data_IF_861001803598
#
_entry.id   IF_861001803598
#
_cell.length_a   1.000
_cell.length_b   1.000
_cell.length_c   1.000
_cell.angle_alpha   90.00
_cell.angle_beta   90.00
_cell.angle_gamma   90.00
#
_symmetry.space_group_name_H-M   'P 1'
#
loop_
_entity.id
_entity.type
_entity.pdbx_description
1 polymer ?
#
# COMPACT_ATOMS: atom_id res chain seq x y z
N UNK A 1 -28.61 -15.37 3.71
CA UNK A 1 -27.35 -15.10 5.00
C UNK A 1 -26.20 -14.83 3.60
N UNK A 2 -25.93 -14.02 3.32
CA UNK A 2 -24.66 -13.21 2.42
C UNK A 2 -23.71 -12.61 3.55
N UNK A 3 -22.77 -13.32 3.99
CA UNK A 3 -21.81 -12.32 4.81
C UNK A 3 -20.79 -11.93 3.72
N UNK A 4 -21.36 -10.08 4.16
CA UNK A 4 -20.51 -9.43 3.15
C UNK A 4 -19.36 -9.02 3.24
N UNK A 5 -18.26 -9.09 2.14
CA UNK A 5 -16.99 -9.22 2.39
C UNK A 5 -16.44 -8.02 3.59
N UNK A 6 -15.58 -7.96 3.92
CA UNK A 6 -14.73 -7.14 5.09
C UNK A 6 -13.65 -6.48 4.85
N UNK A 7 -12.73 -5.76 5.54
CA UNK A 7 -11.35 -5.22 5.34
C UNK A 7 -10.50 -6.34 5.58
N UNK A 8 -11.15 -7.51 6.21
CA UNK A 8 -10.45 -8.90 6.46
C UNK A 8 -10.14 -9.76 5.23
N UNK A 9 -11.64 -10.04 4.44
CA UNK A 9 -11.71 -10.90 3.84
C UNK A 9 -11.35 -9.72 2.05
N UNK A 10 -10.78 -8.96 2.27
CA UNK A 10 -10.13 -8.04 0.72
C UNK A 10 -9.10 -8.18 0.71
N UNK A 11 -8.04 -7.91 2.27
CA UNK A 11 -6.82 -8.14 2.48
C UNK A 11 -6.10 -8.93 2.47
N UNK A 12 -7.16 -10.61 2.89
CA UNK A 12 -6.88 -12.04 2.78
C UNK A 12 -6.43 -12.00 1.53
N UNK A 13 -7.80 -11.64 0.11
CA UNK A 13 -7.19 -12.20 -0.76
C UNK A 13 -6.06 -11.03 -1.90
N UNK A 14 -5.70 -9.92 -1.15
CA UNK A 14 -4.03 -9.36 -1.84
C UNK A 14 -3.48 -10.07 -1.07
N UNK A 15 -3.10 -10.45 -0.15
CA UNK A 15 -2.17 -11.16 0.80
C UNK A 15 -1.76 -12.70 -0.03
N UNK A 16 -3.01 -13.07 -0.46
CA UNK A 16 -3.06 -14.39 -1.38
C UNK A 16 -2.09 -13.88 -2.78
N UNK A 17 -2.82 -12.99 -3.74
CA UNK A 17 -2.26 -12.68 -4.47
C UNK A 17 -0.52 -12.00 -4.16
N UNK A 18 0.04 -11.10 -3.03
CA UNK A 18 1.37 -10.79 -2.52
C UNK A 18 2.18 -12.31 -3.03
N UNK A 19 1.92 -13.29 -2.52
CA UNK A 19 2.31 -14.94 -2.45
C UNK A 19 2.32 -15.34 -3.80
N UNK A 20 1.74 -14.95 -4.94
CA UNK A 20 1.42 -15.75 -6.00
C UNK A 20 2.58 -16.24 -6.31
N UNK A 21 2.64 -17.19 -7.09
CA UNK A 21 3.78 -17.58 -7.81
C UNK A 21 3.60 -18.37 -8.98
N UNK A 22 4.00 -17.93 -10.55
CA UNK A 22 3.73 -18.54 -11.69
C UNK A 22 4.33 -17.71 -12.85
N UNK A 23 3.86 -18.07 -13.96
CA UNK A 23 4.20 -17.18 -15.22
C UNK A 23 3.90 -15.90 -15.25
N UNK A 24 3.97 -14.95 -16.22
CA UNK A 24 3.81 -13.17 -16.60
C UNK A 24 1.99 -13.20 -15.98
N UNK A 25 1.32 -14.58 -16.91
CA UNK A 25 0.32 -14.51 -17.46
C UNK A 25 -0.80 -14.46 -15.65
N UNK A 26 -0.45 -15.24 -14.67
CA UNK A 26 -0.73 -16.08 -13.65
C UNK A 26 -0.30 -14.14 -12.66
N UNK A 27 0.70 -13.78 -13.03
CA UNK A 27 1.14 -12.65 -12.06
C UNK A 27 0.26 -11.22 -12.27
N UNK A 28 0.11 -11.29 -13.55
CA UNK A 28 -0.82 -9.91 -14.23
C UNK A 28 -2.27 -10.41 -13.68
N UNK A 29 -2.74 -11.59 -13.74
CA UNK A 29 -3.75 -12.11 -13.02
C UNK A 29 -4.36 -11.96 -11.86
N UNK A 30 -3.38 -12.07 -11.13
CA UNK A 30 -3.06 -11.64 -9.31
C UNK A 30 -3.03 -10.31 -8.89
N UNK A 31 -2.36 -9.52 -10.42
CA UNK A 31 -2.33 -8.09 -9.49
C UNK A 31 -3.48 -7.39 -10.11
N UNK A 32 -4.08 -7.76 -11.33
CA UNK A 32 -5.97 -7.61 -11.50
C UNK A 32 -6.45 -7.72 -10.52
N UNK A 33 -7.00 -8.81 -9.93
CA UNK A 33 -7.51 -9.46 -8.61
C UNK A 33 -7.58 -8.36 -7.39
N UNK A 34 -6.16 -8.33 -7.55
CA UNK A 34 -5.37 -7.31 -6.36
C UNK A 34 -6.48 -5.83 -6.27
N UNK A 35 -6.30 -5.27 -7.28
CA UNK A 35 -6.52 -3.30 -7.78
C UNK A 35 -8.12 -3.87 -7.93
N UNK A 36 -9.02 -4.78 -8.56
CA UNK A 36 -10.33 -4.81 -8.39
C UNK A 36 -10.47 -4.70 -6.71
N UNK A 37 -10.28 -5.56 -6.27
CA UNK A 37 -10.13 -5.94 -4.60
C UNK A 37 -9.62 -4.79 -3.78
N UNK A 38 -8.78 -3.99 -4.00
CA UNK A 38 -9.03 -2.55 -3.96
C UNK A 38 -10.30 -1.24 -4.23
N UNK A 39 -10.47 -1.58 -5.18
CA UNK A 39 -11.43 -0.72 -6.21
C UNK A 39 -12.73 -0.65 -5.07
N UNK A 40 -13.24 -2.19 -5.09
CA UNK A 40 -14.22 -2.60 -4.24
C UNK A 40 -14.30 -2.23 -3.01
N UNK A 41 -13.32 -2.38 -1.98
CA UNK A 41 -12.97 -1.81 -0.81
C UNK A 41 -13.56 -0.11 -0.46
N UNK A 42 -12.84 0.39 -1.53
CA UNK A 42 -12.80 2.13 -1.77
C UNK A 42 -14.67 2.53 -2.01
N UNK A 43 -15.35 1.21 -2.45
CA UNK A 43 -16.88 1.71 -2.95
C UNK A 43 -17.53 1.38 -1.41
N UNK A 44 -16.73 0.39 -1.04
CA UNK A 44 -18.17 -0.33 0.17
C UNK A 44 -18.37 0.74 1.14
N UNK A 45 -19.50 0.52 1.62
CA UNK A 45 -19.82 1.36 2.98
C UNK A 45 -19.36 0.25 4.33
N UNK A 46 -19.69 -1.07 3.86
CA UNK A 46 -18.88 -1.94 5.49
C UNK A 46 -17.70 -1.90 5.48
N UNK A 47 -17.03 -1.86 4.39
CA UNK A 47 -14.82 -2.01 4.34
C UNK A 47 -14.07 -0.99 4.13
N UNK A 48 -13.21 0.14 4.93
CA UNK A 48 -12.16 0.74 4.16
C UNK A 48 -10.81 0.32 4.40
N UNK A 49 -10.20 1.16 2.70
CA UNK A 49 -9.24 0.74 3.53
C UNK A 49 -7.97 1.29 4.49
N UNK A 50 -7.23 0.66 4.65
CA UNK A 50 -6.45 0.93 6.39
C UNK A 50 -5.07 0.71 5.94
N UNK A 51 -4.00 1.22 7.13
CA UNK A 51 -2.90 1.16 6.69
C UNK A 51 -2.35 -0.51 6.47
N UNK A 52 -3.04 -1.76 7.06
CA UNK A 52 -2.61 -2.96 6.15
C UNK A 52 -3.07 -2.86 4.87
N UNK A 53 -3.89 -2.57 4.29
CA UNK A 53 -4.56 -2.35 2.76
C UNK A 53 -3.66 -2.02 2.24
N UNK A 54 -3.09 -1.00 2.53
CA UNK A 54 -1.97 -0.30 1.73
C UNK A 54 -0.17 -0.33 1.65
N UNK A 55 -0.34 -1.29 3.09
CA UNK A 55 1.20 -2.35 2.84
C UNK A 55 0.96 -2.92 1.85
N UNK A 56 -0.41 -3.78 1.97
CA UNK A 56 -0.55 -5.37 1.71
C UNK A 56 -0.18 -4.62 0.00
N UNK A 57 -1.34 -4.00 -0.75
CA UNK A 57 -0.84 -3.32 -1.71
C UNK A 57 0.40 -2.82 -2.43
N UNK A 58 1.29 -2.41 -1.94
CA UNK A 58 2.92 -1.57 -2.38
C UNK A 58 3.71 -3.54 -2.49
N UNK A 59 3.21 -3.59 -1.57
CA UNK A 59 3.97 -5.22 -2.36
C UNK A 59 3.76 -6.11 -2.72
N UNK A 60 2.21 -6.24 -2.92
CA UNK A 60 1.56 -6.81 -4.24
C UNK A 60 2.30 -6.31 -5.51
N UNK A 61 2.52 -5.09 -5.41
CA UNK A 61 2.93 -4.81 -6.73
C UNK A 61 4.23 -4.60 -7.12
N UNK A 62 5.37 -4.51 -5.13
CA UNK A 62 6.47 -4.80 -5.69
C UNK A 62 7.00 -6.17 -6.03
N UNK A 63 6.32 -7.03 -6.06
CA UNK A 63 6.28 -8.63 -6.26
C UNK A 63 6.02 -9.50 -7.70
N UNK A 64 4.79 -8.36 -7.77
CA UNK A 64 4.21 -9.25 -9.42
C UNK A 64 4.17 -8.20 -10.37
N UNK A 65 4.72 -7.09 -10.34
CA UNK A 65 5.19 -6.46 -11.41
C UNK A 65 6.82 -6.35 -11.97
N UNK A 66 7.10 -7.14 -12.65
CA UNK A 66 8.92 -7.23 -12.86
C UNK A 66 9.08 -5.58 -13.80
N UNK A 67 8.69 -5.25 -14.39
CA UNK A 67 8.77 -3.78 -15.61
C UNK A 67 8.75 -2.95 -14.09
N UNK A 68 9.74 -2.32 -14.29
CA UNK A 68 10.63 -0.93 -12.94
C UNK A 68 9.62 0.01 -13.08
N UNK A 69 9.45 1.08 -14.48
CA UNK A 69 8.44 1.73 -14.79
C UNK A 69 7.25 2.03 -14.43
N UNK A 70 6.59 0.99 -14.86
CA UNK A 70 5.25 0.65 -14.39
C UNK A 70 5.22 0.26 -13.21
N UNK A 71 5.75 -0.70 -12.12
CA UNK A 71 6.12 -0.81 -10.89
C UNK A 71 5.98 0.43 -9.61
N UNK A 72 6.66 1.47 -10.50
CA UNK A 72 7.31 2.72 -9.77
C UNK A 72 5.44 3.63 -9.57
N UNK A 73 5.20 3.92 -11.22
CA UNK A 73 3.90 3.96 -11.53
C UNK A 73 2.76 3.81 -10.53
N UNK A 74 2.65 1.96 -10.92
CA UNK A 74 1.53 2.06 -9.37
C UNK A 74 2.01 2.38 -8.08
N UNK A 75 3.09 1.61 -7.88
CA UNK A 75 3.22 2.44 -6.41
C UNK A 75 3.50 3.57 -5.72
N UNK A 76 3.22 4.87 -6.41
CA UNK A 76 3.55 6.21 -6.69
C UNK A 76 1.47 6.38 -6.42
N UNK A 77 0.62 5.70 -7.03
CA UNK A 77 -0.59 5.81 -6.93
C UNK A 77 -0.95 5.24 -5.58
N UNK A 78 -0.58 3.89 -5.52
CA UNK A 78 -0.97 3.38 -4.05
C UNK A 78 -0.53 4.14 -3.22
N UNK A 79 0.37 4.91 -2.97
CA UNK A 79 1.18 5.91 -2.04
C UNK A 79 0.96 6.83 -2.02
N UNK A 80 0.12 7.84 -2.92
CA UNK A 80 -0.85 8.90 -2.90
C UNK A 80 -1.97 8.65 -2.19
N UNK A 81 -2.61 7.95 -2.59
CA UNK A 81 -3.66 7.35 -1.88
C UNK A 81 -3.63 7.12 0.17
N UNK A 82 -2.59 6.53 -0.33
CA UNK A 82 -2.29 6.25 1.29
C UNK A 82 -2.02 7.55 2.33
N UNK A 83 -0.92 8.33 1.37
CA UNK A 83 -1.17 9.81 2.07
C UNK A 83 -2.31 10.23 2.29
N UNK A 84 -2.90 10.67 1.06
CA UNK A 84 -4.65 11.15 1.12
C UNK A 84 -5.12 10.56 2.65
N UNK A 85 -5.62 8.78 2.38
CA UNK A 85 -6.45 8.43 3.72
C UNK A 85 -5.49 8.18 5.05
N UNK A 86 -4.35 8.78 5.07
CA UNK A 86 -4.09 9.57 6.46
C UNK A 86 -3.10 8.10 7.20
N UNK A 87 -2.48 6.56 6.58
CA UNK A 87 -2.84 6.03 6.83
C UNK A 87 -0.85 5.83 6.67
N UNK A 88 0.40 6.58 6.37
CA UNK A 88 1.22 6.35 6.14
C UNK A 88 2.46 5.92 7.34
N UNK A 89 2.37 5.23 7.37
CA UNK A 89 3.76 4.30 8.80
C UNK A 89 4.48 3.82 7.89
N UNK A 90 5.87 3.92 9.13
CA UNK A 90 7.21 3.40 8.97
C UNK A 90 6.87 2.15 8.09
N UNK A 91 6.12 1.07 7.99
CA UNK A 91 5.96 -0.39 7.02
C UNK A 91 5.40 -0.15 5.78
N UNK A 92 5.03 1.29 5.52
CA UNK A 92 4.64 1.51 3.98
C UNK A 92 6.05 2.54 3.68
N UNK A 93 6.58 3.12 4.22
CA UNK A 93 7.83 3.72 3.82
C UNK A 93 9.27 2.52 3.69
N UNK A 94 8.67 1.83 4.51
CA UNK A 94 9.94 0.74 4.27
C UNK A 94 9.90 -0.12 2.42
N UNK A 95 8.07 -0.38 2.46
CA UNK A 95 7.92 -1.00 1.27
C UNK A 95 7.98 -0.28 -0.07
N UNK A 96 8.17 1.27 0.05
CA UNK A 96 7.84 2.14 -0.63
C UNK A 96 9.68 2.55 -0.83
N UNK A 97 10.59 2.28 -0.10
CA UNK A 97 11.98 2.42 -0.19
C UNK A 97 12.60 0.84 -0.89
N UNK A 98 12.43 -0.04 -0.28
CA UNK A 98 12.53 -1.49 -1.00
C UNK A 98 12.04 -1.40 -2.41
N UNK A 99 10.64 -1.21 -3.24
CA UNK A 99 10.04 -1.67 -4.26
C UNK A 99 10.34 -0.15 -5.22
N UNK A 100 10.35 1.21 -4.70
CA UNK A 100 10.78 2.22 -5.27
C UNK A 100 11.56 3.28 -4.53
N UNK A 101 12.91 2.70 -4.80
CA UNK A 101 13.71 3.87 -3.92
C UNK A 101 13.74 5.29 -4.76
N UNK A 102 13.61 5.22 -5.69
CA UNK A 102 13.39 7.00 -6.64
C UNK A 102 11.92 7.58 -5.73
N UNK A 103 11.10 7.00 -5.66
CA UNK A 103 10.13 7.19 -4.85
C UNK A 103 10.33 7.85 -3.57
N UNK A 104 10.63 7.01 -2.82
CA UNK A 104 11.49 7.48 -1.32
C UNK A 104 12.29 8.75 -0.89
N UNK A 105 13.05 8.85 -2.35
CA UNK A 105 14.00 10.48 -2.42
C UNK A 105 13.33 11.08 -2.61
N UNK A 106 11.76 11.32 -3.30
CA UNK A 106 11.03 12.45 -3.03
C UNK A 106 10.10 12.75 -1.42
N UNK A 107 10.48 12.36 -0.61
CA UNK A 107 10.18 12.31 0.92
C UNK A 107 10.60 13.90 0.76
N UNK A 108 10.02 14.37 2.16
CA UNK A 108 10.50 15.83 2.54
C UNK A 108 11.71 15.15 3.16
N UNK A 109 12.75 15.83 3.01
CA UNK A 109 14.15 16.45 3.27
C UNK A 109 14.47 15.53 4.90
N UNK A 110 13.60 17.01 5.37
CA UNK A 110 13.73 16.07 7.18
C UNK A 110 13.32 14.63 7.82
N UNK A 111 12.55 14.24 7.09
CA UNK A 111 12.18 12.72 7.16
C UNK A 111 13.15 11.61 6.65
N UNK A 112 13.89 12.27 5.78
CA UNK A 112 14.53 11.89 4.83
C UNK A 112 16.51 11.88 5.77
N UNK A 113 16.15 12.47 6.80
CA UNK A 113 17.17 12.77 7.60
C UNK A 113 17.25 12.05 8.75
N UNK A 114 16.13 12.21 9.59
CA UNK A 114 15.83 11.91 10.66
C UNK A 114 14.97 10.44 11.07
N UNK A 115 14.08 9.68 9.74
CA UNK A 115 13.66 9.03 9.82
C UNK A 115 12.09 8.89 10.62
N UNK A 116 11.91 10.14 11.31
CA UNK A 116 10.82 10.25 12.51
C UNK A 116 9.86 10.32 11.44
N UNK A 117 8.60 9.73 11.58
CA UNK A 117 7.25 10.48 11.03
C UNK A 117 6.44 11.23 11.55
N UNK A 118 7.21 12.11 12.21
CA UNK A 118 6.74 13.14 12.89
C UNK A 118 7.36 14.54 12.18
N UNK A 119 8.20 14.50 11.32
CA UNK A 119 9.17 15.08 10.32
C UNK A 119 8.11 14.95 8.67
N UNK A 120 6.92 14.07 8.72
CA UNK A 120 6.43 13.89 7.68
C UNK A 120 5.38 14.70 8.25
N UNK A 121 3.98 15.47 6.14
CA UNK A 121 2.88 16.00 6.83
C UNK A 121 1.87 15.31 8.14
N UNK A 122 1.61 15.86 8.48
CA UNK A 122 0.28 15.37 9.55
C UNK A 122 -0.40 14.65 8.82
N UNK A 123 -1.54 14.97 7.66
CA UNK A 123 -2.63 14.68 6.73
C UNK A 123 -1.79 13.09 6.76
N UNK A 124 -0.97 13.08 6.18
CA UNK A 124 -0.07 11.68 5.53
C UNK A 124 -0.22 10.52 7.05
N UNK A 125 0.07 10.93 8.14
CA UNK A 125 0.58 10.13 9.50
C UNK A 125 -1.01 10.00 10.12
N UNK A 126 -2.07 11.04 10.13
CA UNK A 126 -3.03 11.43 11.27
C UNK A 126 -4.02 9.67 11.69
N UNK A 127 -3.84 8.83 10.86
CA UNK A 127 -4.22 7.17 11.70
C UNK A 127 -2.83 6.38 12.13
N UNK A 128 -1.82 6.62 12.03
CA UNK A 128 -0.57 5.76 12.52
C UNK A 128 -0.32 5.68 14.07
N UNK A 129 -0.30 4.72 14.18
CA UNK A 129 -0.37 4.00 15.50
C UNK A 129 0.95 5.09 15.91
N UNK A 130 2.22 4.97 15.33
CA UNK A 130 3.45 5.49 16.01
C UNK A 130 3.62 6.35 16.30
N UNK A 131 2.32 7.35 16.27
CA UNK A 131 2.25 8.83 17.05
C UNK A 131 2.30 8.50 18.66
N UNK A 132 1.89 7.64 19.12
CA UNK A 132 1.44 7.50 20.24
C UNK A 132 2.68 7.03 21.23
N UNK A 133 4.05 6.61 20.68
CA UNK A 133 5.46 7.16 21.44
C UNK A 133 6.28 8.16 21.84
N UNK A 134 6.02 9.08 22.64
CA UNK A 134 6.31 10.31 22.70
C UNK A 134 6.58 9.98 24.68
#
# INVERSE_FOLDING_TARGET
NGLKPNTITFTAVMNACEHTRGDKKIKTEALRISLEALSSMQKSDDAKPNYFTFRTMISVIGRLVDDAARKKHLISKIFELCCEAGYVDEVVLKNVKHFSPSLFEKLPVKYCLSGKLSDLPEEWTRHSRSKIRS
#
